data_IF_328689094259
#
_entry.id   IF_328689094259
#
_cell.length_a   1.000
_cell.length_b   1.000
_cell.length_c   1.000
_cell.angle_alpha   90.00
_cell.angle_beta   90.00
_cell.angle_gamma   90.00
#
_symmetry.space_group_name_H-M   'P 1'
#
loop_
_entity.id
_entity.type
_entity.pdbx_description
1 polymer ?
#
# COMPACT_ATOMS: atom_id res chain seq x y z
N UNK A 1 -18.35 10.12 14.11
CA UNK A 1 -18.36 10.15 13.06
C UNK A 1 -19.85 9.81 12.31
N UNK A 2 -20.96 9.50 12.84
CA UNK A 2 -21.93 9.15 12.53
C UNK A 2 -23.35 10.14 12.17
N UNK A 3 -22.50 11.60 12.35
CA UNK A 3 -23.75 12.70 12.27
C UNK A 3 -22.43 13.43 10.63
N UNK A 4 -21.85 12.52 10.26
CA UNK A 4 -21.32 13.29 8.51
C UNK A 4 -20.96 11.97 7.83
N UNK A 5 -21.90 11.15 8.06
CA UNK A 5 -21.79 9.99 6.92
C UNK A 5 -23.40 9.44 6.80
N UNK A 6 -23.96 9.60 5.42
CA UNK A 6 -25.25 9.06 5.47
C UNK A 6 -25.73 6.96 5.38
N UNK A 7 -24.58 6.76 5.09
CA UNK A 7 -24.32 5.40 4.92
C UNK A 7 -23.57 4.53 6.23
N UNK A 8 -23.90 3.34 6.29
CA UNK A 8 -23.19 2.14 7.26
C UNK A 8 -22.48 2.84 7.75
N UNK A 9 -22.20 2.84 8.91
CA UNK A 9 -20.51 2.73 9.33
C UNK A 9 -20.08 1.46 10.34
N UNK A 10 -19.26 1.09 9.97
CA UNK A 10 -18.94 -0.11 11.03
C UNK A 10 -17.42 0.25 11.33
N UNK A 11 -17.07 0.35 12.88
CA UNK A 11 -15.76 0.90 13.52
C UNK A 11 -15.47 -1.17 13.93
N UNK A 12 -14.09 -1.35 13.32
CA UNK A 12 -13.38 -2.35 13.60
C UNK A 12 -11.99 -2.22 14.26
N UNK A 13 -11.46 -3.08 15.40
CA UNK A 13 -10.10 -3.05 15.48
C UNK A 13 -8.80 -4.24 14.97
N UNK A 14 -8.20 -3.81 14.89
CA UNK A 14 -6.92 -4.21 13.88
C UNK A 14 -6.14 -5.56 15.12
N UNK A 15 -6.75 -6.51 14.71
CA UNK A 15 -5.81 -7.78 15.52
C UNK A 15 -4.81 -7.35 15.77
N UNK A 16 -3.81 -7.89 16.90
CA UNK A 16 -2.49 -8.08 16.92
C UNK A 16 -1.54 -8.15 16.49
N UNK A 17 -1.99 -9.54 15.82
CA UNK A 17 -1.13 -10.36 15.10
C UNK A 17 -0.72 -9.42 13.59
N UNK A 18 -1.47 -9.11 13.19
CA UNK A 18 -1.65 -8.17 11.98
C UNK A 18 -1.51 -6.44 12.30
N UNK A 19 -0.64 -6.33 13.39
CA UNK A 19 -0.30 -4.88 13.41
C UNK A 19 0.87 -4.92 14.15
N UNK A 20 1.09 -5.93 14.93
CA UNK A 20 2.68 -6.12 15.94
C UNK A 20 3.14 -6.70 14.66
N UNK A 21 5.37 -6.46 14.95
CA UNK A 21 5.81 -6.63 14.72
C UNK A 21 5.79 -8.00 14.59
N UNK A 22 6.46 -9.39 13.68
CA UNK A 22 6.32 -10.50 13.55
C UNK A 22 7.79 -10.98 14.61
N UNK A 23 7.46 -12.37 15.28
CA UNK A 23 8.45 -12.60 16.05
C UNK A 23 9.91 -12.80 15.44
N UNK A 24 9.80 -13.29 14.07
CA UNK A 24 11.09 -13.66 13.48
C UNK A 24 11.86 -12.26 13.13
N UNK A 25 11.57 -11.07 13.56
CA UNK A 25 12.02 -9.78 13.30
C UNK A 25 12.84 -9.73 14.40
N UNK A 26 13.91 -9.19 14.49
CA UNK A 26 15.14 -8.87 15.25
C UNK A 26 14.85 -7.27 15.62
N UNK A 27 14.26 -6.90 16.89
CA UNK A 27 13.60 -6.03 17.54
C UNK A 27 15.42 -5.11 17.37
N UNK A 28 16.47 -5.24 18.50
CA UNK A 28 17.57 -4.28 17.89
C UNK A 28 18.01 -4.08 16.69
N UNK A 29 18.09 -4.84 15.64
CA UNK A 29 18.44 -4.78 14.27
C UNK A 29 17.50 -3.41 13.84
N UNK A 30 16.19 -4.01 14.00
CA UNK A 30 15.19 -3.30 13.53
C UNK A 30 15.18 -1.51 14.18
N UNK A 31 15.52 -1.51 14.97
CA UNK A 31 15.67 0.08 15.94
C UNK A 31 17.03 0.19 15.15
N UNK A 32 17.91 -0.12 15.43
CA UNK A 32 19.29 0.55 14.42
C UNK A 32 19.09 1.44 13.13
N UNK A 33 17.96 0.39 12.46
CA UNK A 33 17.83 0.53 11.03
C UNK A 33 16.82 1.73 11.48
N UNK A 34 15.76 2.29 12.47
CA UNK A 34 14.75 3.34 12.82
C UNK A 34 16.10 4.46 13.01
N UNK A 35 17.00 4.38 13.93
CA UNK A 35 17.90 5.50 14.39
C UNK A 35 18.61 5.87 13.07
N UNK A 36 19.24 5.35 12.33
CA UNK A 36 19.80 5.81 10.93
C UNK A 36 19.46 6.70 10.01
N UNK A 37 17.64 6.08 10.20
CA UNK A 37 17.03 6.83 9.62
C UNK A 37 16.38 8.08 10.33
N UNK A 38 16.62 8.34 11.46
CA UNK A 38 15.87 9.76 11.96
C UNK A 38 17.45 10.77 11.73
N UNK A 39 18.88 9.87 11.90
CA UNK A 39 20.26 10.60 11.04
C UNK A 39 20.25 10.94 9.57
N UNK A 40 19.80 10.45 9.26
CA UNK A 40 19.59 10.66 7.67
C UNK A 40 18.58 11.50 7.59
N UNK A 41 17.29 11.74 8.37
CA UNK A 41 16.51 12.98 8.52
C UNK A 41 15.41 12.59 7.25
N UNK A 42 15.56 11.26 7.32
CA UNK A 42 14.11 10.13 6.31
C UNK A 42 12.71 10.74 7.11
N UNK A 43 12.06 11.54 6.78
CA UNK A 43 10.52 11.75 7.18
C UNK A 43 9.67 10.19 7.99
N UNK A 44 9.42 10.42 9.23
CA UNK A 44 9.33 9.12 9.91
C UNK A 44 10.26 8.05 9.84
N UNK A 45 11.29 8.16 9.74
CA UNK A 45 12.29 7.10 10.06
C UNK A 45 12.33 6.26 11.38
N UNK A 46 11.88 7.19 12.58
CA UNK A 46 11.97 6.41 13.81
C UNK A 46 10.83 5.96 14.32
N UNK A 47 9.67 6.31 13.73
CA UNK A 47 8.81 5.85 14.04
C UNK A 47 8.26 4.21 13.69
N UNK A 48 7.83 4.14 14.38
CA UNK A 48 7.24 1.84 14.77
C UNK A 48 6.01 2.10 14.30
N UNK A 49 5.15 2.79 14.82
CA UNK A 49 3.38 2.64 14.19
C UNK A 49 3.35 2.94 13.00
N UNK A 50 4.17 3.49 12.06
CA UNK A 50 4.58 4.24 10.67
C UNK A 50 5.00 2.89 10.02
N UNK A 51 5.61 1.95 10.60
CA UNK A 51 5.95 0.92 9.84
C UNK A 51 4.89 -0.26 10.12
N UNK A 52 4.16 -0.15 11.28
CA UNK A 52 3.13 -1.40 11.73
C UNK A 52 2.30 -0.99 10.68
N UNK A 53 1.26 0.40 10.21
CA UNK A 53 0.30 0.88 9.28
C UNK A 53 1.32 0.39 7.71
N UNK A 54 2.27 0.84 7.10
CA UNK A 54 2.99 0.18 6.40
C UNK A 54 2.80 -1.24 5.77
N UNK A 55 3.19 -1.94 6.59
CA UNK A 55 2.84 -3.43 7.08
C UNK A 55 1.18 -4.01 6.71
N UNK A 56 0.48 -3.17 7.58
CA UNK A 56 -0.81 -3.60 7.73
C UNK A 56 -1.50 -3.52 6.06
N UNK A 57 -1.28 -1.96 5.77
CA UNK A 57 -1.54 -1.61 4.56
C UNK A 57 -1.20 -2.77 3.35
N UNK A 58 -0.07 -3.30 3.28
CA UNK A 58 0.96 -4.05 2.39
C UNK A 58 0.07 -5.42 2.70
N UNK A 59 -0.21 -6.36 3.64
CA UNK A 59 -0.38 -7.44 4.05
C UNK A 59 -2.01 -8.07 4.62
N UNK A 60 -2.29 -7.24 5.52
CA UNK A 60 -3.14 -7.26 6.13
C UNK A 60 -4.82 -6.95 6.19
N UNK A 61 -4.89 -5.47 5.37
CA UNK A 61 -6.33 -4.54 5.99
C UNK A 61 -6.90 -5.60 4.86
N UNK A 62 -7.00 -6.04 3.43
CA UNK A 62 -7.85 -7.00 2.78
C UNK A 62 -8.05 -8.41 3.37
N UNK A 63 -7.43 -8.43 4.86
CA UNK A 63 -8.09 -9.93 5.45
C UNK A 63 -8.41 -9.89 6.65
N UNK A 64 -8.77 -8.58 6.86
CA UNK A 64 -10.22 -8.09 8.05
C UNK A 64 -11.13 -8.46 8.08
N UNK A 65 -11.67 -9.45 8.78
CA UNK A 65 -13.13 -9.39 8.84
C UNK A 65 -14.42 -8.64 8.39
N UNK A 66 -14.16 -7.35 8.90
CA UNK A 66 -15.59 -6.67 8.10
C UNK A 66 -14.81 -6.32 6.68
N UNK A 67 -14.09 -6.78 6.39
CA UNK A 67 -13.67 -6.48 5.08
C UNK A 67 -14.02 -8.04 3.97
N UNK A 68 -14.21 -9.08 4.23
CA UNK A 68 -14.41 -10.45 4.01
C UNK A 68 -15.79 -10.20 3.18
N UNK A 69 -16.73 -9.62 3.16
CA UNK A 69 -17.88 -9.26 2.22
C UNK A 69 -17.41 -8.85 1.42
N UNK A 70 -16.69 -7.67 1.03
CA UNK A 70 -16.41 -7.06 0.67
C UNK A 70 -15.41 -7.02 -0.97
N UNK A 71 -15.86 -6.91 -2.41
CA UNK A 71 -14.99 -7.20 -3.12
C UNK A 71 -14.37 -6.43 -3.66
N UNK A 72 -14.61 -5.00 -3.34
CA UNK A 72 -14.05 -3.69 -3.35
C UNK A 72 -14.30 -2.68 -2.53
N UNK A 73 -12.71 -1.85 -2.27
CA UNK A 73 -12.93 -0.85 -1.00
C UNK A 73 -12.41 0.28 -2.34
N UNK A 74 -12.65 1.26 -1.37
CA UNK A 74 -11.81 2.90 -1.44
C UNK A 74 -11.38 3.01 -0.40
N UNK A 75 -9.83 3.65 -0.43
CA UNK A 75 -8.88 3.87 0.89
C UNK A 75 -9.41 5.30 0.77
N UNK A 76 -9.78 5.93 1.94
CA UNK A 76 -10.24 7.35 2.10
C UNK A 76 -9.12 7.36 3.36
N UNK A 77 -7.87 8.57 3.23
CA UNK A 77 -7.05 9.16 4.65
C UNK A 77 -7.78 10.31 5.07
N UNK A 78 -7.59 10.58 6.43
CA UNK A 78 -8.27 11.68 6.78
C UNK A 78 -7.18 13.35 5.99
N UNK A 79 -7.78 14.32 5.74
CA UNK A 79 -7.22 15.62 5.23
C UNK A 79 -7.34 15.05 3.98
N UNK A 80 -8.22 14.35 2.94
CA UNK A 80 -8.24 14.77 1.43
C UNK A 80 -9.09 15.68 0.95
N UNK A 81 -9.23 16.10 0.05
CA UNK A 81 -10.29 16.99 -0.23
C UNK A 81 -10.79 16.12 -1.78
N UNK A 82 -11.82 15.95 -2.19
CA UNK A 82 -12.54 15.51 -3.57
C UNK A 82 -12.63 17.42 -4.18
N UNK A 83 -12.24 17.55 -5.10
CA UNK A 83 -12.50 19.01 -5.82
C UNK A 83 -13.90 18.98 -6.81
N UNK A 84 -14.13 17.70 -7.27
CA UNK A 84 -15.25 17.54 -8.26
C UNK A 84 -16.16 16.39 -7.55
N UNK A 85 -17.84 16.61 -8.50
CA UNK A 85 -18.62 15.42 -7.39
C UNK A 85 -18.27 14.61 -8.50
N UNK A 86 -18.42 13.62 -8.29
CA UNK A 86 -18.34 11.86 -8.67
C UNK A 86 -20.03 11.91 -8.98
N UNK A 87 -20.39 11.74 -10.24
CA UNK A 87 -22.26 12.00 -11.09
C UNK A 87 -22.21 10.34 -11.93
N UNK A 88 -21.40 9.10 -11.16
CA UNK A 88 -21.14 7.87 -11.73
C UNK A 88 -20.86 6.69 -9.90
N UNK A 89 -21.40 5.61 -10.32
CA UNK A 89 -20.95 4.54 -9.46
C UNK A 89 -19.35 3.99 -9.54
N UNK A 90 -18.34 4.76 -8.93
CA UNK A 90 -16.84 3.75 -9.42
C UNK A 90 -16.39 2.69 -9.14
N UNK A 91 -17.64 2.04 -7.95
CA UNK A 91 -17.64 0.63 -7.86
C UNK A 91 -17.81 -0.06 -9.24
N UNK A 92 -19.50 0.03 -9.47
CA UNK A 92 -20.11 -0.27 -10.83
C UNK A 92 -18.66 -0.12 -11.66
N UNK A 93 -18.36 0.85 -12.16
CA UNK A 93 -17.60 1.06 -13.03
C UNK A 93 -16.28 -0.03 -13.37
N UNK A 94 -15.62 0.15 -11.85
CA UNK A 94 -14.59 -0.84 -12.18
C UNK A 94 -14.93 -2.40 -11.89
N UNK A 95 -16.26 -2.40 -12.02
CA UNK A 95 -16.59 -4.34 -11.84
C UNK A 95 -17.40 -4.32 -13.65
N UNK A 96 -17.92 -3.44 -14.35
CA UNK A 96 -18.44 -3.40 -15.49
C UNK A 96 -17.30 -3.05 -16.49
N UNK A 97 -16.20 -2.32 -16.51
CA UNK A 97 -14.92 -2.49 -16.99
C UNK A 97 -13.88 -3.72 -16.80
N UNK A 98 -13.86 -4.64 -15.94
CA UNK A 98 -13.13 -5.45 -15.32
C UNK A 98 -11.74 -5.01 -15.07
N UNK A 99 -11.62 -3.79 -14.77
CA UNK A 99 -11.10 -2.98 -13.64
C UNK A 99 -10.30 -3.75 -12.26
N UNK A 100 -8.91 -3.96 -12.14
CA UNK A 100 -8.64 -3.91 -10.47
C UNK A 100 -8.11 -3.11 -9.66
N UNK A 101 -7.37 -2.04 -10.17
CA UNK A 101 -6.87 -0.69 -9.67
C UNK A 101 -6.95 0.54 -9.89
N UNK A 102 -7.48 1.41 -9.29
CA UNK A 102 -7.53 2.45 -9.54
C UNK A 102 -7.15 3.90 -8.86
N UNK A 103 -5.95 4.77 -9.13
CA UNK A 103 -5.04 5.50 -8.67
C UNK A 103 -5.55 6.87 -9.10
N UNK A 104 -5.34 8.47 -8.36
CA UNK A 104 -4.90 9.39 -9.27
C UNK A 104 -3.83 10.06 -8.93
N UNK A 105 -3.09 9.51 -8.28
CA UNK A 105 -1.81 10.66 -8.38
C UNK A 105 -0.55 9.38 -8.51
N UNK A 106 0.42 9.80 -9.19
CA UNK A 106 1.72 8.76 -9.28
C UNK A 106 2.72 9.82 -9.05
N UNK A 107 3.81 9.17 -8.06
CA UNK A 107 4.74 10.13 -7.42
C UNK A 107 6.06 9.21 -7.72
N UNK A 108 7.42 9.71 -7.03
CA UNK A 108 8.39 9.00 -7.01
C UNK A 108 8.73 8.82 -5.70
N UNK A 109 9.15 7.27 -4.70
CA UNK A 109 9.48 7.33 -3.73
C UNK A 109 10.77 7.75 -3.21
N UNK A 110 11.23 7.85 -2.35
CA UNK A 110 12.64 8.31 -1.40
C UNK A 110 13.51 7.08 -1.68
N UNK A 111 14.45 6.83 -2.22
CA UNK A 111 14.76 5.37 -2.43
C UNK A 111 15.55 5.01 -1.28
N UNK A 112 16.31 6.10 -0.87
CA UNK A 112 16.71 5.24 1.38
C UNK A 112 15.49 5.03 2.06
N UNK A 113 14.38 5.01 1.48
CA UNK A 113 13.37 4.01 2.30
C UNK A 113 13.41 2.47 2.11
N UNK A 114 13.62 2.24 0.64
CA UNK A 114 13.13 0.99 0.36
C UNK A 114 14.75 0.55 -0.37
N UNK A 115 15.98 0.64 -0.14
CA UNK A 115 17.23 0.20 -0.42
C UNK A 115 16.87 -0.97 -1.05
N UNK A 116 16.75 -1.94 -0.86
CA UNK A 116 16.94 -3.79 -1.00
C UNK A 116 15.39 -4.35 -1.76
N UNK A 117 14.09 -3.26 -1.62
CA UNK A 117 12.93 -3.71 -2.25
C UNK A 117 13.24 -4.37 -3.20
N UNK A 118 13.56 -3.64 -4.34
CA UNK A 118 13.35 -4.18 -5.87
C UNK A 118 14.23 -5.49 -5.91
N UNK A 119 15.56 -5.90 -5.34
CA UNK A 119 15.87 -6.73 -5.63
C UNK A 119 15.28 -7.77 -4.64
N UNK A 120 14.61 -7.50 -3.15
CA UNK A 120 14.27 -8.83 -3.36
C UNK A 120 12.71 -9.07 -3.79
N UNK A 121 12.15 -7.83 -4.24
CA UNK A 121 11.23 -8.13 -5.71
C UNK A 121 11.95 -9.75 -6.68
N UNK A 122 12.90 -9.13 -7.69
CA UNK A 122 13.93 -9.80 -8.08
C UNK A 122 13.63 -11.08 -7.95
N UNK A 123 13.94 -11.57 -6.55
CA UNK A 123 14.80 -12.75 -6.12
C UNK A 123 13.09 -13.57 -6.18
N UNK A 124 12.12 -12.85 -5.26
CA UNK A 124 10.68 -13.37 -5.58
C UNK A 124 10.01 -13.76 -6.81
N UNK A 125 10.22 -12.88 -8.11
CA UNK A 125 9.81 -13.61 -9.28
C UNK A 125 11.06 -14.27 -9.85
N UNK A 126 12.14 -14.69 -9.69
CA UNK A 126 12.68 -15.39 -9.68
C UNK A 126 12.65 -17.08 -9.57
N UNK A 127 12.18 -17.13 -8.48
CA UNK A 127 11.98 -18.00 -7.28
C UNK A 127 10.26 -18.54 -8.00
N UNK A 128 9.22 -17.50 -7.99
CA UNK A 128 7.83 -17.84 -8.82
C UNK A 128 7.85 -16.75 -10.11
N UNK A 129 8.58 -17.49 -11.41
CA UNK A 129 7.84 -16.53 -12.87
C UNK A 129 6.88 -16.92 -13.19
N UNK A 130 6.23 -17.72 -12.72
CA UNK A 130 4.12 -17.91 -13.08
C UNK A 130 3.70 -16.54 -12.24
N UNK A 131 3.73 -15.96 -11.85
CA UNK A 131 3.24 -14.86 -11.29
C UNK A 131 3.47 -13.25 -12.06
N UNK A 132 4.48 -13.53 -12.99
CA UNK A 132 4.54 -12.43 -13.52
C UNK A 132 3.71 -12.51 -14.86
N UNK A 133 2.51 -11.48 -14.87
CA UNK A 133 1.55 -11.32 -15.73
C UNK A 133 2.07 -11.10 -17.30
N UNK A 134 1.84 -11.77 -17.97
CA UNK A 134 2.46 -11.41 -19.36
C UNK A 134 2.25 -9.89 -19.87
N UNK A 135 1.38 -8.94 -19.76
CA UNK A 135 0.50 -7.97 -20.12
C UNK A 135 0.65 -6.92 -18.66
N UNK A 136 2.28 -7.26 -18.05
CA UNK A 136 2.13 -6.11 -16.77
C UNK A 136 2.60 -4.99 -16.93
N UNK A 137 2.99 -4.43 -15.79
CA UNK A 137 3.41 -2.90 -15.78
C UNK A 137 4.50 -2.73 -15.81
N UNK A 138 5.44 -3.76 -15.87
CA UNK A 138 7.80 -3.13 -16.07
C UNK A 138 7.80 -1.91 -16.62
N UNK A 139 6.95 -1.80 -17.75
CA UNK A 139 7.48 -0.44 -18.28
C UNK A 139 6.87 0.83 -17.70
N UNK A 140 6.25 0.32 -16.26
CA UNK A 140 6.00 1.44 -15.60
C UNK A 140 6.80 2.02 -14.72
N UNK A 141 7.63 0.71 -14.19
CA UNK A 141 8.04 0.56 -12.63
C UNK A 141 9.79 0.53 -13.06
N UNK A 142 10.41 0.49 -14.53
CA UNK A 142 11.66 -0.02 -15.07
C UNK A 142 11.57 0.73 -16.31
N UNK A 143 12.65 1.72 -16.68
CA UNK A 143 13.50 2.28 -17.76
C UNK A 143 14.16 1.15 -18.37
N UNK A 144 14.47 0.31 -18.01
CA UNK A 144 15.66 -0.68 -18.17
C UNK A 144 15.61 -2.48 -17.99
N UNK A 145 13.97 -2.55 -18.40
CA UNK A 145 13.68 -4.12 -18.30
C UNK A 145 13.11 -5.14 -17.46
N UNK A 146 13.11 -4.01 -16.06
CA UNK A 146 13.32 -4.67 -14.98
C UNK A 146 14.19 -4.62 -14.15
N UNK A 147 15.85 -3.98 -14.82
CA UNK A 147 16.82 -4.51 -13.76
C UNK A 147 17.00 -3.49 -12.91
N UNK A 148 16.39 -2.23 -13.25
CA UNK A 148 16.22 -1.69 -11.30
C UNK A 148 14.78 -0.40 -11.61
N UNK A 149 14.54 -0.63 -10.36
CA UNK A 149 13.81 -0.18 -10.37
C UNK A 149 13.21 1.94 -10.30
N UNK A 150 12.47 2.48 -11.00
CA UNK A 150 12.73 3.77 -11.59
C UNK A 150 11.83 4.72 -10.49
N UNK A 151 11.62 4.01 -9.35
CA UNK A 151 11.23 4.44 -8.03
C UNK A 151 9.57 5.15 -7.87
N UNK A 152 8.85 4.91 -9.20
CA UNK A 152 7.48 4.70 -9.64
C UNK A 152 6.48 3.75 -8.82
N UNK A 153 5.89 4.66 -8.26
CA UNK A 153 4.35 4.11 -7.72
C UNK A 153 3.14 4.85 -7.53
N UNK A 154 2.11 4.38 -7.65
CA UNK A 154 0.79 5.26 -7.17
C UNK A 154 0.65 5.63 -5.55
N UNK A 155 -0.11 6.49 -5.69
CA UNK A 155 -0.51 7.08 -4.27
C UNK A 155 -1.60 6.43 -3.30
N UNK A 156 -1.33 6.06 -2.31
CA UNK A 156 -1.77 5.08 -1.52
C UNK A 156 -3.30 5.46 -1.16
N UNK A 157 -3.06 7.27 -0.91
CA UNK A 157 -3.76 7.71 -0.09
C UNK A 157 -5.42 7.94 -0.71
N UNK A 158 -5.47 7.76 -1.90
CA UNK A 158 -6.75 7.36 -2.44
C UNK A 158 -6.80 6.47 -3.81
N UNK A 159 -7.44 5.39 -3.25
CA UNK A 159 -7.42 4.18 -4.56
C UNK A 159 -8.84 3.48 -3.96
N UNK A 160 -8.68 2.54 -5.21
CA UNK A 160 -10.34 2.01 -5.18
C UNK A 160 -9.31 0.71 -5.75
N UNK A 161 -9.76 -0.52 -4.75
CA UNK A 161 -8.79 -2.40 -5.78
C UNK A 161 -9.84 -3.45 -5.70
N UNK A 162 -10.11 -3.95 -6.16
CA UNK A 162 -10.48 -5.21 -5.59
C UNK A 162 -9.84 -6.70 -5.13
#
# INVERSE_FOLDING_TARGET
MSNVINGEVTYAQIPAQHWYQPDWIDEEKARAGRDKMVADNIIYGGSVSYRNMCRFNSGFFYRHPVLQNYKWYWRVEPDVHFHCDVDYDPFLYMEDHNKTYGFTITMYEFGATIPTLWDTTKEFIKAHPEYVAKNNAMGYMSDDNGNNYNLCHCARRSLINS
#
